data_IF_998946966371
#
_entry.id   IF_998946966371
#
_cell.length_a   1.000
_cell.length_b   1.000
_cell.length_c   1.000
_cell.angle_alpha   90.00
_cell.angle_beta   90.00
_cell.angle_gamma   90.00
#
_symmetry.space_group_name_H-M   'P 1'
#
loop_
_entity.id
_entity.type
_entity.pdbx_description
1 polymer ?
#
# COMPACT_ATOMS: atom_id res chain seq x y z
N UNK A 1 -6.87 -12.14 16.33
CA UNK A 1 -6.53 -12.45 14.63
C UNK A 1 -6.90 -14.08 14.54
N UNK A 2 -5.98 -14.91 14.88
CA UNK A 2 -5.81 -16.42 14.55
C UNK A 2 -7.61 -16.79 14.54
N UNK A 3 -8.23 -17.00 15.61
CA UNK A 3 -9.81 -17.49 16.07
C UNK A 3 -10.66 -16.49 15.01
N UNK A 4 -10.26 -15.45 14.61
CA UNK A 4 -10.98 -14.18 13.79
C UNK A 4 -10.97 -15.15 11.98
N UNK A 5 -9.63 -15.53 11.92
CA UNK A 5 -9.37 -15.93 10.40
C UNK A 5 -10.13 -17.24 10.62
N UNK A 6 -9.59 -18.25 11.51
CA UNK A 6 -10.38 -19.34 11.65
C UNK A 6 -12.09 -20.11 11.25
N UNK A 7 -12.93 -18.54 11.74
CA UNK A 7 -13.92 -18.21 11.74
C UNK A 7 -14.75 -17.96 10.83
N UNK A 8 -13.19 -17.90 9.61
CA UNK A 8 -13.98 -17.78 7.91
C UNK A 8 -13.69 -15.86 7.80
N UNK A 9 -13.25 -15.07 9.10
CA UNK A 9 -13.29 -13.74 8.69
C UNK A 9 -11.96 -13.64 7.46
N UNK A 10 -11.88 -12.21 6.87
CA UNK A 10 -11.17 -12.11 6.29
C UNK A 10 -10.36 -10.27 6.74
N UNK A 11 -8.78 -10.18 6.24
CA UNK A 11 -8.46 -9.34 6.41
C UNK A 11 -8.37 -8.29 5.72
N UNK A 12 -8.47 -6.91 5.75
CA UNK A 12 -8.07 -5.79 5.12
C UNK A 12 -7.30 -5.14 5.78
N UNK A 13 -5.89 -4.83 4.84
CA UNK A 13 -4.79 -4.67 5.38
C UNK A 13 -4.72 -3.11 4.80
N UNK A 14 -4.04 -2.15 5.63
CA UNK A 14 -3.04 -1.20 5.13
C UNK A 14 -2.01 -0.55 5.70
N UNK A 15 -1.00 -0.37 4.44
CA UNK A 15 0.12 -0.16 4.83
C UNK A 15 0.55 1.13 4.49
N UNK A 16 0.85 1.96 5.61
CA UNK A 16 1.51 3.20 5.44
C UNK A 16 2.67 3.55 5.47
N UNK A 17 3.81 4.60 5.10
CA UNK A 17 4.84 4.67 5.01
C UNK A 17 5.29 4.20 3.25
N UNK A 18 6.66 3.18 3.57
CA UNK A 18 7.65 2.93 2.78
C UNK A 18 8.13 1.38 3.28
N UNK A 19 6.83 0.36 3.89
CA UNK A 19 7.37 -1.07 4.47
C UNK A 19 7.76 -1.98 3.34
N UNK A 20 7.30 -1.77 2.28
CA UNK A 20 8.19 -2.48 0.73
C UNK A 20 9.79 -2.14 0.18
N UNK A 21 9.97 -1.19 0.76
CA UNK A 21 11.89 -1.06 0.65
C UNK A 21 11.93 -2.09 2.09
N UNK A 22 11.17 -2.09 3.01
CA UNK A 22 11.73 -3.18 4.25
C UNK A 22 11.33 -4.11 4.00
N UNK A 23 10.83 -4.83 2.81
CA UNK A 23 10.98 -6.12 2.38
C UNK A 23 10.19 -6.84 2.80
N UNK A 24 8.21 -6.30 3.40
CA UNK A 24 7.14 -7.26 3.97
C UNK A 24 7.31 -7.99 2.69
N UNK A 25 7.25 -7.38 2.06
CA UNK A 25 6.70 -8.67 0.50
C UNK A 25 6.84 -9.99 0.57
N UNK A 26 8.11 -10.32 1.42
CA UNK A 26 8.59 -11.89 1.83
C UNK A 26 7.19 -12.56 2.40
N UNK A 27 6.37 -12.06 3.43
CA UNK A 27 5.52 -12.20 4.17
C UNK A 27 4.40 -12.08 3.94
N UNK A 28 3.91 -11.37 2.98
CA UNK A 28 2.58 -10.94 2.57
C UNK A 28 2.42 -11.09 1.65
N UNK A 29 2.78 -11.19 0.47
CA UNK A 29 2.77 -12.58 -0.54
C UNK A 29 2.03 -13.49 -0.02
N UNK A 30 2.61 -14.36 0.60
CA UNK A 30 2.04 -15.56 1.31
C UNK A 30 0.78 -15.66 2.30
N UNK A 31 0.55 -14.50 2.57
CA UNK A 31 -0.54 -14.16 2.95
C UNK A 31 -1.83 -14.10 2.16
N UNK A 32 -1.35 -13.01 1.19
CA UNK A 32 -2.50 -13.02 0.18
C UNK A 32 -2.79 -14.19 -0.62
N UNK A 33 -1.66 -15.17 -1.12
CA UNK A 33 -2.20 -16.16 -1.71
C UNK A 33 -2.37 -17.67 -1.05
N UNK A 34 -2.42 -17.24 0.47
CA UNK A 34 -3.12 -18.25 1.38
C UNK A 34 -4.97 -17.75 1.66
N UNK A 35 -4.87 -16.65 1.07
CA UNK A 35 -6.66 -15.81 0.64
C UNK A 35 -6.55 -15.40 2.02
N UNK A 36 -6.24 -14.74 3.07
CA UNK A 36 -6.67 -14.55 3.97
C UNK A 36 -6.76 -13.00 3.86
N UNK A 37 -6.19 -11.98 3.57
CA UNK A 37 -6.34 -10.87 2.69
C UNK A 37 -7.18 -10.60 1.20
N UNK A 38 -8.31 -9.84 2.08
CA UNK A 38 -9.26 -9.07 1.27
C UNK A 38 -9.19 -8.09 0.56
N UNK A 39 -8.43 -7.27 0.54
CA UNK A 39 -7.71 -6.32 0.25
C UNK A 39 -6.97 -5.27 0.66
N UNK A 40 -6.22 -4.31 -0.03
CA UNK A 40 -5.21 -3.89 0.82
C UNK A 40 -5.53 -2.29 0.29
N UNK A 41 -4.80 -1.19 0.96
CA UNK A 41 -5.12 -0.08 1.25
C UNK A 41 -3.42 0.30 1.42
N UNK A 42 -2.51 1.32 0.67
CA UNK A 42 -1.62 1.48 0.77
C UNK A 42 -0.69 2.87 0.02
N UNK A 43 0.03 3.56 0.55
CA UNK A 43 0.40 4.60 0.24
C UNK A 43 1.18 4.46 -1.24
N UNK A 44 1.44 5.33 -2.32
CA UNK A 44 2.21 5.32 -3.34
C UNK A 44 3.49 4.86 -3.61
N UNK A 45 4.24 4.68 -2.48
CA UNK A 45 5.33 4.58 -2.16
C UNK A 45 5.80 2.64 -1.97
N UNK A 46 4.50 2.47 -1.19
CA UNK A 46 4.64 0.99 -0.90
C UNK A 46 4.18 0.36 -1.71
N UNK A 47 3.31 0.93 -3.26
CA UNK A 47 2.84 0.23 -4.47
C UNK A 47 4.40 -0.28 -5.70
N UNK A 48 5.07 1.34 -5.45
CA UNK A 48 6.14 1.33 -6.71
C UNK A 48 7.37 0.53 -5.94
N UNK A 49 7.46 0.58 -5.17
CA UNK A 49 8.88 0.39 -3.85
C UNK A 49 8.94 -0.90 -4.24
N UNK A 50 7.68 -2.16 -4.32
CA UNK A 50 7.93 -3.31 -4.31
C UNK A 50 8.33 -3.97 -5.74
N UNK A 51 7.56 -3.19 -6.67
CA UNK A 51 8.05 -3.98 -7.89
C UNK A 51 9.91 -2.78 -8.41
N UNK A 52 10.03 -2.19 -7.90
CA UNK A 52 11.61 -1.65 -7.77
C UNK A 52 12.50 -2.73 -7.43
N UNK A 53 12.43 -3.36 -5.90
CA UNK A 53 12.73 -4.68 -5.61
C UNK A 53 12.74 -5.88 -6.50
N UNK A 54 11.23 -5.81 -7.35
CA UNK A 54 11.10 -7.18 -7.74
C UNK A 54 12.00 -7.35 -9.37
N UNK A 55 12.04 -6.03 -9.85
CA UNK A 55 12.44 -5.43 -11.05
C UNK A 55 14.36 -5.14 -10.77
N UNK A 56 14.75 -4.70 -9.69
CA UNK A 56 16.41 -3.88 -9.73
C UNK A 56 17.16 -4.94 -7.70
N UNK A 57 16.74 -5.99 -7.37
CA UNK A 57 17.07 -6.21 -5.90
C UNK A 57 18.68 -6.16 -5.68
N UNK A 58 18.99 -7.00 -6.71
CA UNK A 58 20.31 -6.76 -6.75
C UNK A 58 21.39 -5.22 -6.83
N UNK A 59 20.62 -4.51 -7.37
CA UNK A 59 21.00 -2.83 -7.01
C UNK A 59 20.79 -2.01 -6.04
N UNK A 60 20.33 -2.65 -5.35
CA UNK A 60 19.28 -1.69 -4.10
C UNK A 60 20.96 -1.62 -2.81
N UNK A 61 21.32 -0.73 -2.19
CA UNK A 61 22.72 -1.01 -1.62
C UNK A 61 22.11 -0.83 0.39
N UNK A 62 22.27 -1.34 1.14
CA UNK A 62 22.28 -1.05 2.56
C UNK A 62 23.40 0.01 3.25
N UNK A 63 22.74 0.96 4.05
CA UNK A 63 23.97 2.09 4.42
C UNK A 63 23.67 1.63 5.70
N UNK A 64 24.39 0.86 6.59
CA UNK A 64 24.62 0.62 7.72
C UNK A 64 24.91 1.36 9.13
N UNK A 65 25.65 2.25 8.91
CA UNK A 65 25.64 3.40 9.31
C UNK A 65 24.48 4.24 9.18
N UNK A 66 23.64 4.83 8.72
CA UNK A 66 22.82 6.23 8.16
C UNK A 66 22.54 6.81 8.92
N UNK A 67 22.05 7.12 10.40
CA UNK A 67 22.33 7.71 11.35
C UNK A 67 23.48 8.69 11.62
N UNK A 68 24.78 8.42 11.25
CA UNK A 68 26.02 9.17 11.11
C UNK A 68 26.34 9.73 9.74
N UNK A 69 25.52 9.26 8.74
CA UNK A 69 25.69 10.51 7.26
C UNK A 69 25.71 11.74 7.36
N UNK A 70 26.66 12.17 7.13
CA UNK A 70 26.85 13.82 6.82
C UNK A 70 26.07 14.28 5.74
N UNK A 71 25.76 15.87 5.53
CA UNK A 71 25.43 16.19 4.26
C UNK A 71 26.62 15.85 3.23
N UNK A 72 27.60 15.95 2.90
CA UNK A 72 28.36 15.31 2.10
C UNK A 72 28.38 14.08 1.89
N UNK A 73 27.83 13.22 2.41
CA UNK A 73 28.10 11.92 2.38
C UNK A 73 26.05 11.36 1.73
N UNK A 74 25.06 11.92 2.01
CA UNK A 74 23.98 12.28 1.35
C UNK A 74 24.21 12.76 -0.19
N UNK A 75 24.88 13.62 -0.47
CA UNK A 75 25.73 14.69 -1.98
C UNK A 75 25.99 13.20 -2.29
N UNK A 76 26.83 12.63 -2.22
CA UNK A 76 27.62 11.44 -2.89
C UNK A 76 26.33 10.07 -3.30
N UNK A 77 25.37 10.44 -2.46
CA UNK A 77 24.78 9.16 -3.04
C UNK A 77 23.75 9.79 -4.25
N UNK A 78 23.59 11.20 -4.14
CA UNK A 78 22.84 11.49 -5.45
C UNK A 78 23.50 11.74 -6.34
N UNK A 79 25.06 12.24 -6.36
CA UNK A 79 25.88 11.93 -7.55
C UNK A 79 25.59 10.47 -7.90
N UNK A 80 25.71 9.50 -7.50
CA UNK A 80 25.64 8.03 -7.74
C UNK A 80 24.39 7.49 -8.16
N UNK A 81 23.14 8.60 -8.32
CA UNK A 81 21.80 8.14 -8.37
C UNK A 81 21.46 7.16 -7.24
N UNK A 82 21.45 7.49 -6.12
CA UNK A 82 20.93 6.29 -4.96
C UNK A 82 19.73 7.16 -4.47
N UNK A 83 18.60 6.99 -4.18
CA UNK A 83 17.66 7.65 -3.51
C UNK A 83 17.42 7.19 -2.19
N UNK A 84 17.95 7.63 -0.83
CA UNK A 84 17.58 6.78 0.25
C UNK A 84 17.07 6.94 1.00
N UNK A 85 16.08 5.69 1.44
CA UNK A 85 14.84 5.15 2.00
C UNK A 85 15.32 4.86 3.62
N UNK A 86 15.56 5.49 4.83
CA UNK A 86 16.26 5.09 5.97
C UNK A 86 17.54 4.54 5.40
N UNK A 87 17.77 3.51 5.54
CA UNK A 87 18.93 2.86 5.76
C UNK A 87 19.41 1.93 4.31
N UNK A 88 18.06 1.97 3.42
CA UNK A 88 18.46 1.64 1.98
C UNK A 88 18.37 2.73 1.10
N UNK A 89 19.27 2.09 0.01
CA UNK A 89 19.14 2.85 -1.28
C UNK A 89 18.50 2.86 -2.36
N UNK A 90 17.55 3.09 -3.35
CA UNK A 90 16.95 3.11 -4.63
C UNK A 90 17.87 3.29 -5.32
N UNK A 91 17.92 2.37 -6.15
CA UNK A 91 18.71 2.82 -7.88
C UNK A 91 17.75 3.55 -8.59
N UNK A 92 18.31 4.89 -8.80
CA UNK A 92 17.56 5.71 -10.11
C UNK A 92 17.34 5.01 -11.31
N UNK A 93 18.56 4.92 -11.83
CA UNK A 93 18.26 4.57 -13.27
C UNK A 93 18.03 2.79 -13.36
N UNK A 94 18.51 1.82 -12.31
CA UNK A 94 17.95 0.57 -12.53
C UNK A 94 16.45 0.41 -11.92
N UNK A 95 16.09 0.86 -11.21
CA UNK A 95 15.10 0.49 -10.97
C UNK A 95 13.58 1.65 -11.11
N UNK A 96 13.83 2.77 -10.80
CA UNK A 96 12.86 3.86 -11.08
C UNK A 96 12.69 4.00 -12.62
N UNK A 97 13.37 4.38 -13.26
CA UNK A 97 13.88 4.41 -14.73
C UNK A 97 12.82 3.31 -15.51
N UNK A 98 13.83 2.36 -15.43
CA UNK A 98 12.97 0.88 -15.84
C UNK A 98 11.46 1.37 -16.01
N UNK A 99 10.89 1.54 -14.34
CA UNK A 99 9.46 0.86 -14.74
C UNK A 99 9.07 2.60 -15.34
N UNK A 100 9.53 3.67 -15.21
CA UNK A 100 8.93 4.45 -16.02
C UNK A 100 8.94 4.35 -17.38
N UNK A 101 9.60 3.92 -17.90
CA UNK A 101 10.03 2.96 -19.35
C UNK A 101 9.07 2.45 -19.95
N UNK A 102 8.79 1.45 -19.09
CA UNK A 102 8.10 0.35 -19.26
C UNK A 102 6.27 0.58 -18.88
N UNK A 103 6.34 2.06 -18.00
CA UNK A 103 4.70 2.22 -17.49
C UNK A 103 4.08 3.78 -18.60
N UNK A 104 4.96 4.28 -19.64
CA UNK A 104 4.83 5.59 -20.14
C UNK A 104 4.19 4.77 -21.72
N UNK A 105 5.07 3.72 -22.21
CA UNK A 105 3.62 3.08 -23.51
C UNK A 105 2.25 2.94 -23.08
N UNK A 106 1.82 2.63 -21.87
CA UNK A 106 0.52 2.48 -21.72
C UNK A 106 -0.01 3.87 -21.34
N UNK A 107 0.79 4.53 -20.56
CA UNK A 107 -0.15 5.78 -19.95
C UNK A 107 -0.68 6.51 -21.70
N UNK A 108 0.51 5.96 -22.65
CA UNK A 108 0.49 7.01 -23.97
C UNK A 108 -0.52 6.55 -24.77
N UNK A 109 -0.97 5.03 -24.69
CA UNK A 109 -2.28 4.31 -25.09
C UNK A 109 -3.55 4.44 -24.53
N UNK A 110 -3.53 5.05 -23.09
CA UNK A 110 -4.75 5.57 -22.53
C UNK A 110 -4.94 6.81 -22.58
N UNK A 111 -3.92 7.92 -23.17
CA UNK A 111 -3.96 9.08 -23.38
C UNK A 111 -4.53 9.27 -24.90
N UNK A 112 -4.29 8.43 -25.42
CA UNK A 112 -4.49 8.42 -27.14
C UNK A 112 -5.72 8.15 -27.37
N UNK A 113 -6.44 7.01 -26.52
CA UNK A 113 -7.69 6.26 -26.56
C UNK A 113 -8.65 6.83 -26.22
N UNK A 114 -8.52 7.94 -25.27
CA UNK A 114 -9.05 8.53 -24.17
C UNK A 114 -10.10 7.48 -22.99
N UNK A 115 -9.43 6.39 -22.67
CA UNK A 115 -9.56 5.41 -21.64
C UNK A 115 -8.85 6.50 -20.49
N UNK A 116 -9.41 5.85 -19.13
CA UNK A 116 -8.83 6.35 -17.73
C UNK A 116 -8.77 5.01 -16.95
N UNK A 117 -7.70 5.01 -15.75
CA UNK A 117 -7.71 3.70 -14.61
C UNK A 117 -7.25 4.62 -13.39
N UNK A 118 -7.53 3.53 -12.52
CA UNK A 118 -6.90 4.03 -11.24
C UNK A 118 -5.89 3.83 -11.25
N UNK A 119 -4.91 4.38 -10.46
CA UNK A 119 -2.99 4.06 -9.98
C UNK A 119 -2.70 2.89 -10.29
N UNK A 120 -3.38 1.53 -9.50
CA UNK A 120 -2.91 0.37 -9.24
C UNK A 120 -3.01 -0.33 -10.34
N UNK A 121 -4.24 0.02 -11.28
CA UNK A 121 -4.79 -0.90 -12.67
C UNK A 121 -3.46 -0.34 -13.25
N UNK A 122 -2.53 0.44 -13.71
CA UNK A 122 -1.47 1.02 -14.44
C UNK A 122 -0.42 -0.36 -14.16
N UNK A 123 -0.24 -0.29 -13.00
CA UNK A 123 0.63 -1.42 -12.15
C UNK A 123 0.45 -2.75 -12.37
N UNK A 124 -0.76 -3.02 -12.51
CA UNK A 124 -1.36 -4.64 -12.82
C UNK A 124 -1.16 -4.59 -14.27
N UNK A 125 -1.69 -4.16 -14.80
CA UNK A 125 -1.70 -4.01 -16.66
C UNK A 125 -0.35 -4.45 -16.94
N UNK A 126 0.36 -3.72 -16.22
CA UNK A 126 2.00 -3.76 -16.97
C UNK A 126 2.91 -4.73 -16.47
N UNK A 127 2.52 -5.23 -15.15
CA UNK A 127 2.75 -6.74 -14.64
C UNK A 127 2.47 -7.95 -15.58
N UNK A 128 1.28 -7.78 -15.90
CA UNK A 128 0.78 -9.03 -16.54
C UNK A 128 1.03 -8.87 -18.02
N UNK A 129 1.29 -7.55 -18.94
CA UNK A 129 1.55 -7.42 -20.04
C UNK A 129 2.85 -7.14 -20.84
N UNK A 130 3.79 -6.74 -19.93
CA UNK A 130 5.44 -5.95 -19.85
C UNK A 130 6.17 -7.04 -20.35
N UNK A 131 7.53 -7.52 -20.75
CA UNK A 131 8.20 -7.64 -20.77
C UNK A 131 9.41 -7.40 -20.10
N UNK A 132 8.49 -7.34 -18.83
CA UNK A 132 10.11 -6.92 -17.44
C UNK A 132 10.93 -7.89 -16.86
N UNK A 133 11.87 -7.41 -17.28
CA UNK A 133 13.05 -8.88 -16.36
C UNK A 133 12.92 -9.01 -14.76
N UNK A 134 12.56 -9.80 -14.22
CA UNK A 134 12.72 -9.76 -12.85
C UNK A 134 14.41 -10.48 -12.33
N UNK A 135 14.87 -9.40 -11.65
CA UNK A 135 16.32 -9.46 -10.67
C UNK A 135 15.72 -9.79 -9.53
N UNK A 136 15.11 -9.48 -8.81
CA UNK A 136 14.14 -10.18 -7.53
C UNK A 136 13.59 -11.25 -7.76
N UNK A 137 13.03 -12.00 -6.41
CA UNK A 137 12.35 -13.35 -6.44
C UNK A 137 10.68 -12.60 -6.53
N UNK A 138 10.09 -13.31 -7.36
CA UNK A 138 8.96 -13.58 -8.16
C UNK A 138 7.82 -13.38 -6.26
N UNK A 139 8.04 -14.37 -5.41
CA UNK A 139 7.51 -14.88 -4.24
C UNK A 139 7.84 -14.03 -3.39
N UNK A 140 8.64 -12.64 -3.40
CA UNK A 140 8.48 -11.94 -2.65
C UNK A 140 7.95 -10.81 -2.57
N UNK A 141 7.54 -10.76 -3.78
CA UNK A 141 6.62 -9.57 -4.48
C UNK A 141 4.97 -9.30 -3.82
N UNK A 142 4.62 -8.17 -3.31
CA UNK A 142 3.47 -8.47 -2.89
C UNK A 142 2.30 -7.69 -3.95
N UNK A 143 2.67 -6.88 -4.64
CA UNK A 143 2.44 -5.97 -5.46
C UNK A 143 2.17 -7.21 -6.46
N UNK A 144 2.95 -7.94 -7.23
CA UNK A 144 2.86 -8.67 -8.13
C UNK A 144 1.57 -10.30 -7.76
N UNK A 145 1.53 -10.70 -6.31
CA UNK A 145 1.19 -11.75 -6.04
C UNK A 145 -0.66 -11.11 -6.12
N UNK A 146 -0.74 -9.55 -5.60
CA UNK A 146 -2.43 -8.62 -5.70
C UNK A 146 -2.50 -8.80 -7.03
N UNK A 147 -1.94 -8.64 -8.44
CA UNK A 147 -2.20 -8.39 -9.53
C UNK A 147 -2.70 -9.97 -10.13
N UNK A 148 -1.72 -10.74 -9.61
CA UNK A 148 -2.07 -12.51 -10.06
C UNK A 148 -3.28 -12.77 -9.24
N UNK A 149 -3.94 -12.51 -8.28
CA UNK A 149 -5.27 -12.59 -7.56
C UNK A 149 -6.53 -11.19 -7.52
N UNK A 150 -6.24 -11.01 -8.90
CA UNK A 150 -6.82 -9.54 -9.29
C UNK A 150 -7.18 -8.52 -7.88
N UNK A 151 -6.24 -8.69 -6.70
CA UNK A 151 -7.33 -8.41 -5.25
C UNK A 151 -7.33 -6.93 -5.37
N UNK A 152 -8.38 -6.32 -4.52
CA UNK A 152 -8.27 -5.46 -4.69
C UNK A 152 -7.65 -4.55 -3.79
N UNK A 153 -7.11 -3.32 -4.56
CA UNK A 153 -6.10 -1.89 -4.09
C UNK A 153 -6.45 -1.18 -4.22
N UNK A 154 -6.22 -0.14 -3.07
CA UNK A 154 -6.55 1.21 -2.80
C UNK A 154 -5.26 2.34 -2.60
N UNK A 155 -4.85 2.83 -3.42
CA UNK A 155 -3.90 4.13 -3.55
C UNK A 155 -4.28 5.89 -2.79
N UNK A 156 -4.65 6.14 -2.06
CA UNK A 156 -5.28 7.05 -2.03
C UNK A 156 -4.39 8.06 -1.67
N UNK A 157 -3.65 9.68 -2.32
CA UNK A 157 -3.00 9.86 -2.70
C UNK A 157 -1.92 9.68 -3.30
N UNK A 158 -2.15 8.61 -4.84
CA UNK A 158 -1.08 8.48 -5.45
C UNK A 158 -0.20 9.50 -5.84
N UNK A 159 -0.52 10.77 -5.92
CA UNK A 159 0.30 11.54 -6.35
C UNK A 159 1.97 11.71 -4.89
N UNK A 160 1.45 11.80 -4.46
CA UNK A 160 2.70 11.50 -3.27
C UNK A 160 3.42 10.32 -3.37
N UNK A 161 3.84 10.00 -4.85
CA UNK A 161 4.67 9.33 -4.85
C UNK A 161 5.85 9.51 -6.01
N UNK A 162 7.36 8.46 -6.35
CA UNK A 162 7.94 8.68 -7.24
C UNK A 162 7.68 9.00 -8.30
N UNK A 163 6.80 7.87 -8.94
CA UNK A 163 5.82 7.54 -10.17
C UNK A 163 4.57 8.32 -10.12
N UNK A 164 4.25 8.93 -9.24
CA UNK A 164 3.16 10.24 -9.39
C UNK A 164 3.45 11.77 -9.57
N UNK A 165 4.71 11.71 -9.37
CA UNK A 165 5.70 12.95 -10.03
C UNK A 165 6.07 12.89 -11.58
N UNK A 166 6.66 11.41 -11.79
CA UNK A 166 7.01 11.40 -13.42
C UNK A 166 5.98 11.43 -13.47
N UNK A 167 4.46 11.18 -13.56
CA UNK A 167 3.62 10.88 -14.39
C UNK A 167 3.12 12.39 -14.68
N UNK A 168 3.03 13.26 -13.68
CA UNK A 168 3.38 14.90 -13.59
C UNK A 168 4.02 15.61 -14.45
N UNK A 169 5.20 14.80 -14.25
CA UNK A 169 6.21 15.67 -15.60
C UNK A 169 5.53 15.48 -17.01
N UNK A 170 5.62 14.22 -16.99
CA UNK A 170 4.93 13.87 -18.69
C UNK A 170 3.99 14.80 -19.13
N UNK A 171 2.43 14.78 -18.08
CA UNK A 171 1.55 16.48 -18.43
C UNK A 171 2.00 17.23 -18.36
N UNK A 172 2.81 17.31 -17.74
CA UNK A 172 3.67 19.29 -17.90
C UNK A 172 3.99 19.10 -19.39
N UNK A 173 5.12 18.17 -19.69
CA UNK A 173 5.53 18.09 -21.20
C UNK A 173 4.44 17.65 -22.32
N UNK A 174 3.42 18.00 -22.03
CA UNK A 174 2.59 17.51 -22.71
C UNK A 174 2.32 16.76 -24.08
N UNK A 175 3.05 15.20 -23.45
CA UNK A 175 3.75 14.27 -23.75
C UNK A 175 1.91 12.85 -23.58
N UNK A 176 1.41 12.77 -22.03
CA UNK A 176 -0.03 12.87 -21.59
C UNK A 176 -0.85 13.59 -21.28
N UNK A 177 -2.46 13.14 -20.86
CA UNK A 177 -3.32 13.31 -20.48
C UNK A 177 -3.29 13.24 -19.05
N UNK A 178 -3.94 14.30 -17.95
CA UNK A 178 -3.88 13.89 -16.49
C UNK A 178 -5.02 13.19 -16.71
N UNK A 179 -5.84 13.44 -17.39
CA UNK A 179 -7.70 12.82 -17.13
C UNK A 179 -7.79 11.04 -17.32
N UNK A 180 -6.70 10.56 -17.88
CA UNK A 180 -6.09 8.94 -17.65
C UNK A 180 -5.64 8.31 -16.20
N UNK A 181 -6.00 9.19 -15.43
CA UNK A 181 -6.02 8.60 -14.12
C UNK A 181 -6.97 9.23 -13.23
N UNK A 182 -7.56 8.06 -12.56
CA UNK A 182 -9.03 8.29 -12.20
C UNK A 182 -8.46 8.84 -10.53
N UNK A 183 -9.10 9.79 -9.96
CA UNK A 183 -8.63 10.22 -8.43
C UNK A 183 -8.97 9.79 -7.10
N UNK A 184 -8.65 9.99 -5.89
CA UNK A 184 -8.96 9.42 -4.75
C UNK A 184 -10.79 9.43 -4.65
N UNK A 185 -11.31 10.25 -5.49
CA UNK A 185 -12.72 10.27 -4.97
C UNK A 185 -13.09 8.72 -5.74
N UNK A 186 -12.70 7.99 -6.79
CA UNK A 186 -13.51 7.46 -7.51
C UNK A 186 -12.37 6.09 -6.59
N UNK A 187 -11.31 5.96 -5.87
CA UNK A 187 -11.36 4.77 -4.93
C UNK A 187 -12.31 4.66 -3.95
N UNK A 188 -12.92 5.83 -3.25
CA UNK A 188 -13.96 5.85 -2.40
C UNK A 188 -14.65 5.42 -2.93
N UNK A 189 -15.22 5.44 -4.15
CA UNK A 189 -17.02 4.97 -4.31
C UNK A 189 -16.66 3.63 -4.40
N UNK A 190 -15.37 3.14 -5.36
CA UNK A 190 -15.26 1.87 -5.86
C UNK A 190 -14.70 0.89 -4.20
N UNK A 191 -14.15 1.61 -3.37
CA UNK A 191 -14.22 0.59 -1.92
C UNK A 191 -15.31 0.56 -1.21
N UNK A 192 -16.41 1.42 -1.54
CA UNK A 192 -17.60 1.55 -0.97
C UNK A 192 -18.65 0.39 -1.69
N UNK A 193 -18.71 0.41 -2.60
CA UNK A 193 -19.22 -0.75 -3.79
C UNK A 193 -18.23 -1.98 -3.76
N UNK A 194 -17.36 -2.10 -3.10
CA UNK A 194 -16.73 -3.29 -3.10
C UNK A 194 -17.20 -3.86 -1.47
N UNK A 195 -16.90 -2.99 -0.55
CA UNK A 195 -17.21 -3.17 1.01
C UNK A 195 -18.65 -3.67 1.40
N UNK A 196 -19.82 -3.07 0.36
CA UNK A 196 -20.86 -3.21 0.41
C UNK A 196 -21.26 -5.09 0.15
N UNK A 197 -20.40 -5.13 -1.00
CA UNK A 197 -20.61 -6.56 -1.60
C UNK A 197 -19.84 -7.75 -0.82
N UNK A 198 -18.82 -7.35 0.56
CA UNK A 198 -18.47 -8.57 1.28
C UNK A 198 -19.28 -9.16 1.95
N UNK A 199 -18.94 -10.36 2.05
CA UNK A 199 -20.44 -11.42 2.68
C UNK A 199 -19.57 -11.78 4.05
N UNK A 200 -17.88 -11.82 3.95
CA UNK A 200 -17.41 -12.45 5.23
C UNK A 200 -17.09 -11.08 6.02
N UNK A 201 -16.80 -11.40 7.34
CA UNK A 201 -16.49 -10.72 8.48
C UNK A 201 -15.11 -9.90 8.16
N UNK A 202 -14.78 -8.72 8.06
CA UNK A 202 -13.31 -8.10 7.39
C UNK A 202 -12.68 -7.35 9.07
N UNK A 203 -11.51 -7.98 9.08
CA UNK A 203 -10.76 -7.07 10.01
C UNK A 203 -9.72 -6.06 9.30
N UNK A 204 -10.21 -5.18 10.04
CA UNK A 204 -9.13 -3.66 9.71
C UNK A 204 -7.60 -3.90 10.18
N UNK A 205 -6.77 -4.18 9.69
CA UNK A 205 -5.04 -4.71 10.03
C UNK A 205 -4.03 -3.41 9.84
N UNK A 206 -4.09 -2.87 10.52
CA UNK A 206 -3.18 -1.16 10.07
C UNK A 206 -1.88 -0.88 10.57
N UNK A 207 -1.05 -1.14 9.23
CA UNK A 207 0.59 -0.90 9.70
C UNK A 207 0.66 0.53 9.30
N UNK A 208 1.03 1.14 10.60
CA UNK A 208 1.22 2.91 10.58
C UNK A 208 0.28 3.65 10.48
N UNK A 209 -0.34 4.52 9.67
CA UNK A 209 -1.19 4.90 10.11
C UNK A 209 -1.87 6.23 8.82
N UNK A 210 -1.89 7.46 8.49
CA UNK A 210 -2.00 8.14 7.41
C UNK A 210 -3.10 7.93 6.78
N UNK A 211 -3.03 8.54 5.48
CA UNK A 211 -4.01 8.32 4.22
C UNK A 211 -4.27 6.69 4.30
N UNK A 212 -2.93 6.19 3.90
CA UNK A 212 -3.40 4.87 3.82
C UNK A 212 -3.98 3.93 4.52
N UNK A 213 -4.62 4.09 5.84
CA UNK A 213 -5.15 3.68 6.81
C UNK A 213 -6.29 4.67 6.94
N UNK A 214 -6.66 6.15 7.20
CA UNK A 214 -7.72 6.95 7.53
C UNK A 214 -8.72 7.13 6.26
N UNK A 215 -8.12 7.09 5.46
CA UNK A 215 -9.07 7.02 3.96
C UNK A 215 -10.08 5.52 4.23
N UNK A 216 -9.90 4.16 4.32
CA UNK A 216 -10.26 2.87 4.16
C UNK A 216 -11.44 2.85 5.09
N UNK A 217 -10.76 3.33 6.53
CA UNK A 217 -11.07 3.21 7.21
C UNK A 217 -12.91 3.82 7.45
N UNK A 218 -13.14 4.75 7.06
CA UNK A 218 -14.03 6.29 6.64
C UNK A 218 -15.41 5.70 5.79
N UNK A 219 -15.02 4.74 4.87
CA UNK A 219 -16.02 3.96 4.27
C UNK A 219 -17.34 3.85 4.79
N UNK A 220 -17.09 3.30 6.24
CA UNK A 220 -18.30 2.53 6.93
C UNK A 220 -19.07 3.66 7.23
N UNK A 221 -18.10 4.52 8.12
CA UNK A 221 -19.44 6.05 8.53
C UNK A 221 -20.00 6.63 7.40
N UNK A 222 -19.00 6.32 5.87
CA UNK A 222 -20.21 7.42 4.75
C UNK A 222 -20.89 6.45 4.10
N UNK A 223 -20.64 5.04 4.46
CA UNK A 223 -22.13 4.43 3.88
C UNK A 223 -23.05 4.25 5.13
N UNK A 224 -23.00 4.42 6.47
CA UNK A 224 -24.10 4.52 7.39
C UNK A 224 -24.57 5.75 7.73
N UNK A 225 -23.75 7.40 7.85
CA UNK A 225 -24.32 8.22 7.98
C UNK A 225 -24.57 9.07 6.77
N UNK A 226 -23.55 9.11 5.59
CA UNK A 226 -24.40 9.71 4.54
C UNK A 226 -25.13 9.03 3.70
N UNK A 227 -24.84 7.74 3.42
CA UNK A 227 -25.55 7.30 2.38
C UNK A 227 -26.46 6.16 2.98
N UNK A 228 -26.54 5.96 4.15
CA UNK A 228 -27.88 5.10 4.96
C UNK A 228 -27.94 4.31 4.32
N UNK A 229 -26.99 3.35 4.28
CA UNK A 229 -27.15 1.94 3.88
C UNK A 229 -26.37 0.89 4.84
N UNK A 230 -26.93 0.79 6.17
CA UNK A 230 -26.56 0.16 7.06
C UNK A 230 -25.82 -0.94 7.33
N UNK A 231 -24.24 -0.67 6.87
CA UNK A 231 -23.03 -1.38 6.29
C UNK A 231 -22.56 -2.23 7.34
N UNK A 232 -22.11 -2.85 7.35
CA UNK A 232 -21.71 -3.60 8.70
C UNK A 232 -20.10 -2.76 9.34
N UNK A 233 -20.25 -2.84 10.81
CA UNK A 233 -19.05 -1.91 11.02
C UNK A 233 -17.93 -3.06 10.92
N UNK A 234 -16.58 -2.65 11.17
CA UNK A 234 -15.45 -3.15 10.93
C UNK A 234 -15.08 -4.32 12.33
N UNK A 235 -15.12 -5.80 11.47
CA UNK A 235 -15.35 -6.57 13.12
C UNK A 235 -13.85 -6.95 14.00
N UNK A 236 -13.17 -6.53 13.94
CA UNK A 236 -11.79 -6.29 14.57
C UNK A 236 -10.73 -5.48 13.97
N UNK A 237 -10.02 -5.01 14.80
CA UNK A 237 -9.16 -3.96 14.22
C UNK A 237 -7.60 -4.47 14.89
N UNK A 238 -6.73 -4.03 14.29
CA UNK A 238 -5.49 -3.47 14.53
C UNK A 238 -4.51 -2.62 14.42
N UNK A 239 -3.98 -1.96 15.19
CA UNK A 239 -2.47 -1.35 14.65
C UNK A 239 -1.51 -1.34 15.41
N UNK A 240 -0.13 -1.63 14.26
CA UNK A 240 0.87 -1.89 14.43
C UNK A 240 1.65 0.29 14.24
N UNK A 241 2.25 0.50 15.39
CA UNK A 241 2.90 1.82 15.26
C UNK A 241 3.49 2.34 16.14
N UNK A 242 4.26 3.44 16.04
CA UNK A 242 5.28 3.82 16.82
C UNK A 242 4.78 5.46 17.25
N UNK A 243 3.86 5.89 16.46
CA UNK A 243 3.44 6.83 16.50
C UNK A 243 2.36 7.60 17.89
N UNK A 244 2.73 8.46 18.77
CA UNK A 244 2.22 8.64 19.55
C UNK A 244 1.37 9.59 19.77
N UNK A 245 0.48 9.76 20.57
CA UNK A 245 -1.06 10.45 20.74
C UNK A 245 -0.92 12.01 20.83
N UNK A 246 -1.08 12.59 19.76
CA UNK A 246 -0.57 14.22 19.11
C UNK A 246 -2.24 14.97 18.72
N UNK A 247 -2.17 15.74 18.90
CA UNK A 247 -3.54 16.80 18.71
C UNK A 247 -3.99 16.83 16.99
N UNK A 248 -4.80 16.14 16.68
CA UNK A 248 -5.44 15.81 15.72
C UNK A 248 -4.55 14.78 14.97
N UNK A 249 -3.80 13.69 15.14
CA UNK A 249 -3.41 12.57 14.83
C UNK A 249 -3.95 11.63 14.64
N UNK A 250 -4.29 11.52 13.37
CA UNK A 250 -4.77 10.19 13.19
C UNK A 250 -3.52 8.87 13.70
N UNK A 251 -2.80 8.60 13.00
CA UNK A 251 -1.66 7.81 13.23
C UNK A 251 -1.69 6.79 15.05
N UNK A 252 -1.72 8.48 15.52
CA UNK A 252 -1.69 8.44 17.42
C UNK A 252 -2.82 8.00 17.75
N UNK A 253 -4.22 8.46 17.18
CA UNK A 253 -5.59 8.21 17.97
C UNK A 253 -5.99 6.80 18.32
N UNK A 254 -5.91 6.95 19.57
CA UNK A 254 -6.24 5.47 20.41
C UNK A 254 -8.19 4.98 19.57
N UNK A 255 -7.56 3.63 19.73
CA UNK A 255 -8.64 2.54 18.79
C UNK A 255 -10.30 2.81 19.31
N UNK A 256 -10.58 3.28 20.67
CA UNK A 256 -11.97 3.50 21.30
C UNK A 256 -12.28 5.21 20.58
N UNK A 257 -11.64 5.88 20.15
CA UNK A 257 -11.85 7.00 19.25
C UNK A 257 -12.47 7.14 17.65
N UNK A 258 -12.20 5.56 17.20
CA UNK A 258 -12.85 5.20 16.36
C UNK A 258 -14.25 4.63 16.03
N UNK A 259 -15.02 4.28 17.65
CA UNK A 259 -16.13 4.47 18.12
C UNK A 259 -17.35 5.26 17.72
N UNK A 260 -16.61 6.86 18.09
CA UNK A 260 -17.05 7.80 18.02
C UNK A 260 -16.94 7.99 16.60
N UNK A 261 -16.50 7.78 15.52
CA UNK A 261 -16.57 8.15 14.16
C UNK A 261 -17.34 6.86 13.39
N UNK A 262 -18.42 6.09 14.40
CA UNK A 262 -18.93 5.08 13.78
C UNK A 262 -17.76 4.33 12.87
N UNK A 263 -17.11 3.81 13.08
CA UNK A 263 -15.94 2.67 12.67
C UNK A 263 -16.21 1.52 13.29
N UNK A 264 -16.40 1.20 14.40
CA UNK A 264 -16.11 0.14 15.10
C UNK A 264 -17.56 0.46 16.36
N UNK A 265 -18.11 -1.00 16.51
CA UNK A 265 -18.75 -1.15 17.68
C UNK A 265 -17.62 -0.87 18.97
N UNK A 266 -18.80 -0.98 20.14
CA UNK A 266 -18.20 -1.14 21.09
C UNK A 266 -17.77 -2.24 21.99
N UNK A 267 -18.06 -3.59 21.36
CA UNK A 267 -17.62 -4.92 21.19
C UNK A 267 -16.62 -5.15 20.23
N UNK A 268 -16.39 -4.34 19.70
CA UNK A 268 -15.02 -4.52 18.68
C UNK A 268 -14.10 -5.03 18.94
N UNK A 269 -13.32 -6.45 19.03
CA UNK A 269 -12.36 -6.32 19.84
C UNK A 269 -10.63 -5.61 18.94
N UNK A 270 -10.03 -4.80 19.86
CA UNK A 270 -9.57 -3.93 18.85
C UNK A 270 -7.78 -3.73 19.99
N UNK A 271 -7.16 -3.57 18.88
CA UNK A 271 -5.40 -3.68 19.76
C UNK A 271 -4.73 -2.94 18.88
N UNK A 272 -3.54 -1.76 20.01
CA UNK A 272 -2.87 -1.38 19.27
C UNK A 272 -1.45 -1.61 20.00
N UNK A 273 -0.64 -2.24 19.03
CA UNK A 273 1.36 -2.58 19.19
C UNK A 273 1.61 -1.68 19.01
N UNK A 274 2.41 -1.12 20.11
CA UNK A 274 3.65 0.17 19.77
C UNK A 274 4.80 -0.46 19.65
N UNK A 275 5.33 -0.46 18.59
CA UNK A 275 6.85 -1.49 17.82
C UNK A 275 6.94 -0.75 16.44
N UNK A 276 7.97 -1.30 16.10
CA UNK A 276 8.08 -1.35 14.59
C UNK A 276 7.70 -2.08 14.19
N UNK A 277 6.69 -1.81 13.15
CA UNK A 277 6.20 -2.82 11.81
C UNK A 277 7.25 -3.81 11.45
N UNK A 278 8.27 -3.36 10.88
CA UNK A 278 9.29 -4.39 9.98
C UNK A 278 10.17 -5.71 11.05
N UNK A 279 9.97 -5.39 12.18
CA UNK A 279 9.81 -6.54 13.07
C UNK A 279 8.60 -7.30 13.37
N UNK A 280 7.45 -6.30 13.88
CA UNK A 280 6.26 -7.20 14.44
C UNK A 280 5.19 -7.82 12.97
N UNK A 281 4.94 -6.77 12.49
CA UNK A 281 4.55 -7.45 11.42
C UNK A 281 4.54 -8.86 10.98
N UNK A 282 5.88 -9.35 10.63
CA UNK A 282 6.71 -10.57 9.95
C UNK A 282 5.97 -11.57 10.71
N UNK A 283 6.37 -11.44 11.95
CA UNK A 283 6.28 -12.53 13.19
C UNK A 283 4.43 -12.90 13.22
N UNK A 284 4.25 -11.76 13.69
CA UNK A 284 2.27 -12.47 13.03
C UNK A 284 1.80 -12.94 12.15
N UNK A 285 1.94 -12.70 10.45
CA UNK A 285 1.70 -12.91 9.39
C UNK A 285 2.83 -13.98 9.51
N UNK A 286 3.84 -14.85 10.06
CA UNK A 286 4.30 -16.00 10.02
C UNK A 286 3.40 -16.76 10.88
N UNK A 287 3.59 -16.39 12.08
CA UNK A 287 2.46 -16.96 12.99
C UNK A 287 0.94 -17.47 12.72
N UNK A 288 0.79 -16.72 11.39
CA UNK A 288 -1.43 -16.83 11.52
C UNK A 288 -0.59 -18.19 10.01
N UNK A 289 0.27 -17.64 9.32
CA UNK A 289 0.18 -18.50 8.18
C UNK A 289 0.79 -20.20 8.78
N UNK A 290 1.19 -20.42 9.79
CA UNK A 290 1.86 -21.80 10.33
C UNK A 290 0.24 -22.04 11.21
N UNK A 291 -0.68 -21.53 11.31
CA UNK A 291 -2.10 -21.72 12.18
C UNK A 291 -2.73 -22.53 10.84
N UNK A 292 -2.64 -21.83 10.05
CA UNK A 292 -3.96 -22.20 8.87
C UNK A 292 -3.80 -22.57 7.87
#
# INVERSE_FOLDING_TARGET
MDKFLAGGGKIFLTLAGAMSTAKIGKVLTSMINSGFIAGISCTGANLEEDIFLLTANSHFQVVEDWRSLSADDETKLLEKKLNRVTDVCIPEDAAIRVIEQAMLPLWRKYSDSGNYALPHEFFYQMLNNSELTFDGNPNDSWVLAAANHNLPLFVPGWEDSTLGNIFASHVIQSDIKPSIVKSGIHYMTELAEWYVSQTTKLAFFQIGGGIAGDFPICVVPMLNQDLQRQAPLWSWFCQISEANPSYGGYSGAPPNEKITWGKLAKETPRFVIESDATIVAPLIFAYLLERH
#
